data_IF_738882509342
#
_entry.id   IF_738882509342
#
_cell.length_a   1.000
_cell.length_b   1.000
_cell.length_c   1.000
_cell.angle_alpha   90.00
_cell.angle_beta   90.00
_cell.angle_gamma   90.00
#
_symmetry.space_group_name_H-M   'P 1'
#
loop_
_entity.id
_entity.type
_entity.pdbx_description
1 polymer ?
#
# COMPACT_ATOMS: atom_id res chain seq x y z
N UNK A 1 -4.14 17.03 8.25
CA UNK A 1 -3.51 16.28 7.13
C UNK A 1 -2.06 16.51 7.19
N UNK A 2 -1.50 18.18 7.24
CA UNK A 2 0.00 18.50 7.73
C UNK A 2 0.59 17.70 8.57
N UNK A 3 0.06 17.19 9.56
CA UNK A 3 0.97 16.31 10.83
C UNK A 3 1.12 15.00 9.95
N UNK A 4 0.33 14.68 9.20
CA UNK A 4 0.50 13.27 8.60
C UNK A 4 1.79 13.17 7.54
N UNK A 5 1.36 14.55 6.68
CA UNK A 5 2.53 14.13 5.57
C UNK A 5 4.18 14.73 6.22
N UNK A 6 3.83 15.25 7.27
CA UNK A 6 4.90 15.15 8.09
C UNK A 6 5.44 13.72 8.37
N UNK A 7 5.00 12.91 9.42
CA UNK A 7 4.85 11.71 9.66
C UNK A 7 5.66 10.97 8.89
N UNK A 8 4.75 10.98 7.42
CA UNK A 8 5.14 10.21 6.05
C UNK A 8 6.42 10.73 5.55
N UNK A 9 6.74 11.79 5.80
CA UNK A 9 8.04 12.16 5.04
C UNK A 9 7.80 12.60 3.26
N UNK A 10 6.51 12.68 3.09
CA UNK A 10 5.84 13.49 2.00
C UNK A 10 5.18 14.18 1.64
N UNK A 11 4.78 14.76 1.37
CA UNK A 11 4.14 16.24 0.71
C UNK A 11 3.33 15.68 -0.40
N UNK A 12 2.24 15.68 -0.62
CA UNK A 12 1.33 15.16 -1.76
C UNK A 12 1.13 16.54 -2.58
N UNK A 13 1.61 16.44 -3.34
CA UNK A 13 1.32 17.10 -4.68
C UNK A 13 -0.01 17.72 -4.96
N UNK A 14 -0.66 16.52 -4.86
CA UNK A 14 -2.48 16.52 -4.80
C UNK A 14 -3.00 16.58 -3.26
N UNK A 15 -4.26 17.34 -2.79
CA UNK A 15 -4.20 16.70 -1.14
C UNK A 15 -5.53 15.55 -1.67
N UNK A 16 -6.12 15.85 -2.50
CA UNK A 16 -7.48 15.10 -2.85
C UNK A 16 -6.44 13.47 -3.04
N UNK A 17 -5.69 13.24 -3.60
CA UNK A 17 -5.24 11.95 -3.37
C UNK A 17 -5.00 11.24 -2.28
N UNK A 18 -4.42 12.04 -0.74
CA UNK A 18 -4.62 11.59 0.00
C UNK A 18 -5.89 11.72 0.97
N UNK A 19 -6.86 12.58 0.59
CA UNK A 19 -8.28 12.31 1.09
C UNK A 19 -8.53 11.13 0.26
N UNK A 20 -8.54 10.61 -0.33
CA UNK A 20 -8.85 9.51 -0.93
C UNK A 20 -8.39 8.13 -0.88
N UNK A 21 -7.41 8.53 -0.38
CA UNK A 21 -6.50 7.46 0.27
C UNK A 21 -6.55 6.84 2.20
N UNK A 22 -7.23 7.90 2.44
CA UNK A 22 -7.40 7.96 3.92
C UNK A 22 -9.02 7.48 3.70
N UNK A 23 -9.96 7.65 3.02
CA UNK A 23 -11.53 7.37 2.75
C UNK A 23 -11.85 5.49 2.34
N UNK A 24 -12.51 5.10 3.87
CA UNK A 24 -13.04 3.85 3.89
C UNK A 24 -13.90 3.69 2.64
N UNK A 25 -14.44 2.38 1.89
CA UNK A 25 -15.64 2.43 1.48
C UNK A 25 -16.93 2.52 2.25
N UNK A 26 -16.77 2.38 3.66
CA UNK A 26 -18.16 1.99 4.16
C UNK A 26 -18.20 3.92 4.19
N UNK A 27 -17.49 4.96 4.34
CA UNK A 27 -17.48 6.33 4.69
C UNK A 27 -18.04 6.90 3.53
N UNK A 28 -17.68 6.51 2.32
CA UNK A 28 -17.65 7.14 0.77
C UNK A 28 -19.29 6.94 0.58
N UNK A 29 -19.40 5.53 0.95
CA UNK A 29 -21.17 5.48 0.07
C UNK A 29 -22.21 5.63 1.51
N UNK A 30 -21.26 6.41 2.91
CA UNK A 30 -22.74 7.05 3.83
C UNK A 30 -22.59 8.66 3.55
N UNK A 31 -21.35 9.52 2.88
CA UNK A 31 -21.88 10.52 2.64
C UNK A 31 -21.24 11.02 1.48
N UNK A 32 -21.65 10.38 0.45
CA UNK A 32 -21.31 10.60 -1.30
C UNK A 32 -20.25 11.39 -1.52
N UNK A 33 -19.07 11.19 -0.65
CA UNK A 33 -17.60 11.79 -1.12
C UNK A 33 -17.30 11.94 -2.19
N UNK A 34 -17.06 13.06 -3.01
CA UNK A 34 -17.21 13.01 -4.19
C UNK A 34 -15.50 12.68 -4.83
N UNK A 35 -14.37 12.64 -3.82
CA UNK A 35 -13.52 12.12 -3.79
C UNK A 35 -13.47 10.71 -3.68
N UNK A 36 -14.67 9.43 -3.60
CA UNK A 36 -14.33 8.64 -3.95
C UNK A 36 -13.73 7.73 -2.33
N UNK A 37 -13.74 6.32 -2.23
CA UNK A 37 -12.75 5.63 -1.36
C UNK A 37 -10.98 4.82 -2.21
N UNK A 38 -10.57 4.18 -1.44
CA UNK A 38 -9.03 3.85 -1.41
C UNK A 38 -9.34 2.67 -1.92
N UNK A 39 -10.49 1.94 -2.67
CA UNK A 39 -10.23 0.55 -3.19
C UNK A 39 -9.07 0.40 -4.18
N UNK A 40 -9.63 1.57 -5.05
CA UNK A 40 -8.75 1.78 -6.48
C UNK A 40 -6.96 1.54 -6.34
N UNK A 41 -6.78 2.53 -4.83
CA UNK A 41 -5.31 2.94 -4.35
C UNK A 41 -5.23 1.87 -3.76
N UNK A 42 -6.04 0.99 -3.16
CA UNK A 42 -5.48 -0.42 -2.36
C UNK A 42 -4.55 -1.33 -3.29
N UNK A 43 -5.80 -1.53 -4.25
CA UNK A 43 -5.49 -2.45 -5.66
C UNK A 43 -4.16 -2.00 -6.04
N UNK A 44 -3.75 -0.25 -6.71
CA UNK A 44 -2.46 -0.14 -6.87
C UNK A 44 -1.24 -0.41 -5.81
N UNK A 45 -1.64 0.09 -4.81
CA UNK A 45 -0.94 -0.17 -3.83
C UNK A 45 -0.10 -1.51 -3.22
N UNK A 46 -1.00 -2.46 -3.41
CA UNK A 46 -0.63 -4.19 -3.54
C UNK A 46 -0.13 -4.57 -4.54
N UNK A 47 -0.18 -4.25 -5.76
CA UNK A 47 1.07 -4.37 -6.60
C UNK A 47 2.16 -3.67 -6.56
N UNK A 48 2.56 -2.40 -6.22
CA UNK A 48 3.58 -1.78 -6.31
C UNK A 48 4.51 -2.48 -4.55
N UNK A 49 3.26 -2.55 -3.77
CA UNK A 49 3.99 -3.38 -2.66
C UNK A 49 4.99 -4.44 -2.83
N UNK A 50 3.90 -5.58 -3.57
CA UNK A 50 4.26 -6.64 -3.89
C UNK A 50 5.14 -6.46 -4.68
N UNK A 51 5.90 -5.94 -5.50
CA UNK A 51 7.09 -5.95 -6.35
C UNK A 51 7.97 -5.21 -5.95
N UNK A 52 8.26 -4.65 -4.82
CA UNK A 52 9.13 -3.99 -3.88
C UNK A 52 9.31 -4.69 -3.01
N UNK A 53 8.53 -5.66 -2.91
CA UNK A 53 9.15 -7.02 -1.10
C UNK A 53 9.87 -7.98 -2.64
N UNK A 54 9.58 -7.89 -3.44
CA UNK A 54 9.57 -9.04 -4.69
C UNK A 54 11.47 -8.96 -4.93
N UNK A 55 11.43 -7.52 -5.65
CA UNK A 55 12.80 -7.15 -5.72
C UNK A 55 13.53 -7.16 -4.80
N UNK A 56 13.25 -6.71 -3.17
CA UNK A 56 14.46 -6.81 -2.21
C UNK A 56 14.55 -8.19 -1.71
N UNK A 57 13.65 -8.74 -2.23
CA UNK A 57 13.98 -10.46 -1.57
C UNK A 57 14.61 -11.29 -2.75
N UNK A 58 14.69 -10.88 -4.08
CA UNK A 58 15.16 -11.15 -5.34
C UNK A 58 17.11 -10.60 -5.08
N UNK A 59 17.05 -9.34 -4.51
CA UNK A 59 18.72 -9.12 -4.33
C UNK A 59 19.10 -9.28 -3.27
N UNK A 60 18.53 -9.49 -2.09
CA UNK A 60 19.04 -9.84 -0.69
C UNK A 60 19.14 -11.53 -0.58
N UNK A 61 18.66 -12.43 -1.18
CA UNK A 61 18.45 -13.71 -1.06
C UNK A 61 18.69 -14.18 -2.28
N UNK A 62 20.25 -14.11 -3.34
CA UNK A 62 20.30 -14.97 -4.14
C UNK A 62 20.69 -16.27 -5.05
N UNK A 63 20.32 -17.43 -3.56
CA UNK A 63 20.69 -18.61 -3.19
C UNK A 63 19.08 -19.05 -3.29
N UNK A 64 18.26 -18.27 -2.88
CA UNK A 64 16.95 -18.80 -2.65
C UNK A 64 16.05 -19.73 -4.32
N UNK A 65 15.47 -20.14 -3.87
CA UNK A 65 14.47 -21.10 -4.90
C UNK A 65 13.15 -19.92 -5.27
N UNK A 66 12.64 -19.91 -5.90
CA UNK A 66 11.65 -18.88 -6.57
C UNK A 66 10.26 -19.61 -5.51
N UNK A 67 10.46 -20.94 -5.12
CA UNK A 67 9.01 -20.87 -4.18
C UNK A 67 9.51 -20.67 -2.82
N UNK A 68 10.56 -20.66 -2.21
CA UNK A 68 11.49 -19.62 -0.96
C UNK A 68 10.81 -18.71 -0.99
N UNK A 69 11.06 -17.75 -2.44
CA UNK A 69 11.50 -16.73 -2.17
C UNK A 69 9.55 -16.36 -2.19
N UNK A 70 8.98 -17.03 -3.31
CA UNK A 70 7.34 -17.13 -3.00
C UNK A 70 6.71 -17.03 -1.33
N UNK A 71 6.82 -17.88 -0.95
CA UNK A 71 6.95 -18.31 0.83
C UNK A 71 7.30 -16.77 1.41
N UNK A 72 8.62 -16.55 1.15
CA UNK A 72 8.99 -15.23 1.85
C UNK A 72 7.97 -14.37 1.26
N UNK A 73 7.53 -13.89 0.52
CA UNK A 73 6.91 -12.74 -0.21
C UNK A 73 5.82 -12.69 0.32
N UNK A 74 4.88 -13.77 0.50
CA UNK A 74 3.42 -14.30 1.07
C UNK A 74 3.55 -14.02 2.65
N UNK A 75 4.47 -14.35 3.64
CA UNK A 75 4.79 -13.58 4.75
C UNK A 75 4.95 -12.40 4.68
N UNK A 76 5.63 -11.37 4.14
CA UNK A 76 5.66 -10.27 4.34
C UNK A 76 4.29 -9.47 3.89
N UNK A 77 4.14 -9.62 2.91
CA UNK A 77 2.70 -8.99 2.03
C UNK A 77 1.46 -9.05 3.00
N UNK A 78 1.65 -10.44 3.93
CA UNK A 78 0.49 -11.06 4.26
C UNK A 78 -0.27 -9.70 5.14
N UNK A 79 -1.94 -9.63 5.04
CA UNK A 79 -2.28 -8.60 6.07
C UNK A 79 -2.07 -8.52 7.10
N UNK A 80 -1.19 -9.80 8.09
CA UNK A 80 -0.95 -9.91 9.63
C UNK A 80 0.07 -8.86 10.02
N UNK A 81 0.85 -8.49 8.72
CA UNK A 81 2.27 -7.82 8.69
C UNK A 81 2.17 -6.16 8.41
N UNK A 82 1.02 -5.80 8.06
CA UNK A 82 0.29 -4.81 7.06
C UNK A 82 -0.90 -4.54 8.18
N UNK A 83 -0.27 -3.82 9.76
CA UNK A 83 -0.90 -3.05 10.10
C UNK A 83 -0.23 -1.79 11.11
#
# INVERSE_FOLDING_TARGET
MEDLQVKLGYTFKDIQLLIKALTHSSHANERAVGAGDNEQLEFLGDSVLGFLVSDFLFRSHPRLTEGELSKLKGFFVSSANLV
#
